data_IF_398593370163
#
_entry.id   IF_398593370163
#
_cell.length_a   1.000
_cell.length_b   1.000
_cell.length_c   1.000
_cell.angle_alpha   90.00
_cell.angle_beta   90.00
_cell.angle_gamma   90.00
#
_symmetry.space_group_name_H-M   'P 1'
#
loop_
_entity.id
_entity.type
_entity.pdbx_description
1 polymer ?
#
# COMPACT_ATOMS: atom_id res chain seq x y z
N UNK A 1 4.26 33.46 -10.23
CA UNK A 1 3.75 31.94 -9.65
C UNK A 1 4.23 31.48 -8.33
N UNK A 2 3.26 30.91 -7.26
CA UNK A 2 3.32 30.33 -6.14
C UNK A 2 4.13 28.64 -6.71
N UNK A 3 5.37 28.36 -6.15
CA UNK A 3 5.81 26.97 -6.48
C UNK A 3 4.90 25.89 -6.12
N UNK A 4 5.01 24.89 -6.32
CA UNK A 4 3.99 23.75 -6.01
C UNK A 4 5.10 22.59 -6.64
N UNK A 5 5.46 21.62 -4.87
CA UNK A 5 6.66 20.97 -5.02
C UNK A 5 5.83 19.52 -5.27
N UNK A 6 6.51 18.69 -6.28
CA UNK A 6 6.09 17.43 -6.45
C UNK A 6 7.58 16.18 -6.20
N UNK A 7 6.54 15.42 -5.26
CA UNK A 7 7.96 14.18 -4.95
C UNK A 7 8.60 13.19 -6.17
N UNK A 8 9.50 13.88 -6.64
CA UNK A 8 9.65 12.16 -7.77
C UNK A 8 10.27 10.66 -7.21
N UNK A 9 9.12 9.72 -7.88
CA UNK A 9 9.16 8.72 -7.72
C UNK A 9 9.58 8.11 -8.65
N UNK A 10 10.26 7.36 -9.08
CA UNK A 10 10.96 5.83 -9.80
C UNK A 10 10.47 5.11 -9.98
N UNK A 11 9.65 4.35 -10.86
CA UNK A 11 8.80 2.24 -11.33
C UNK A 11 10.20 1.87 -10.60
N UNK A 12 10.22 0.91 -9.85
CA UNK A 12 11.18 -0.23 -9.01
C UNK A 12 11.01 -1.10 -10.06
N UNK A 13 10.45 -1.54 -11.01
CA UNK A 13 10.85 -2.32 -11.96
C UNK A 13 12.07 -1.60 -13.38
N UNK A 14 11.55 -0.52 -13.55
CA UNK A 14 12.16 -0.06 -14.50
C UNK A 14 13.26 1.45 -14.66
N UNK A 15 13.31 1.32 -13.26
CA UNK A 15 14.14 2.30 -12.72
C UNK A 15 13.69 3.76 -13.23
N UNK A 16 12.72 4.07 -14.20
CA UNK A 16 12.26 5.28 -15.05
C UNK A 16 11.30 6.11 -14.28
N UNK A 17 11.20 7.14 -14.54
CA UNK A 17 10.49 8.27 -13.52
C UNK A 17 8.87 7.75 -13.85
N UNK A 18 7.99 7.59 -12.02
CA UNK A 18 6.98 6.59 -12.11
C UNK A 18 5.96 7.86 -12.48
N UNK A 19 4.93 6.94 -13.72
CA UNK A 19 3.71 7.67 -13.55
C UNK A 19 2.52 8.20 -13.16
N UNK A 20 3.08 7.87 -11.87
CA UNK A 20 2.26 8.69 -10.68
C UNK A 20 3.12 10.70 -10.44
N UNK A 21 4.13 10.58 -10.77
CA UNK A 21 5.41 11.89 -10.69
C UNK A 21 4.95 12.61 -11.66
N UNK A 22 4.91 12.02 -12.85
CA UNK A 22 4.16 13.00 -13.89
C UNK A 22 2.59 13.41 -14.09
N UNK A 23 1.69 12.85 -13.41
CA UNK A 23 0.40 13.03 -13.03
C UNK A 23 0.40 14.33 -11.94
N UNK A 24 1.45 13.97 -10.77
CA UNK A 24 1.55 15.24 -9.76
C UNK A 24 1.75 16.40 -10.53
N UNK A 25 2.65 16.76 -11.49
CA UNK A 25 3.34 17.48 -11.92
C UNK A 25 2.75 18.17 -13.11
N UNK A 26 1.74 17.45 -13.06
CA UNK A 26 0.12 18.00 -14.18
C UNK A 26 -0.76 18.58 -13.09
N UNK A 27 -0.86 18.16 -12.19
CA UNK A 27 -1.72 18.69 -10.75
C UNK A 27 -1.00 19.76 -10.70
N UNK A 28 0.45 20.15 -10.39
CA UNK A 28 0.94 21.08 -9.50
C UNK A 28 0.99 22.61 -10.78
N UNK A 29 1.58 22.45 -11.93
CA UNK A 29 0.88 23.34 -12.88
C UNK A 29 -0.17 23.86 -12.83
N UNK A 30 -1.68 22.96 -12.30
CA UNK A 30 -2.92 23.81 -12.15
C UNK A 30 -3.14 24.30 -10.92
N UNK A 31 -2.25 24.56 -10.16
CA UNK A 31 -1.82 24.80 -8.79
C UNK A 31 -1.28 25.83 -8.93
N UNK A 32 0.34 25.98 -9.53
CA UNK A 32 1.59 26.92 -9.79
C UNK A 32 2.69 26.37 -10.60
N UNK A 33 3.69 26.81 -10.13
CA UNK A 33 4.73 26.28 -11.14
C UNK A 33 5.43 25.31 -10.30
N UNK A 34 5.41 24.31 -11.29
CA UNK A 34 5.67 23.01 -10.89
C UNK A 34 7.08 22.63 -10.87
N UNK A 35 7.43 22.28 -9.00
CA UNK A 35 9.00 21.97 -8.52
C UNK A 35 8.59 20.63 -9.00
N UNK A 36 10.09 19.79 -9.34
CA UNK A 36 10.23 18.72 -9.22
C UNK A 36 11.28 18.43 -8.04
N UNK A 37 10.86 17.88 -7.28
CA UNK A 37 12.30 17.27 -6.46
C UNK A 37 12.89 15.78 -6.39
N UNK A 38 14.24 15.72 -6.55
CA UNK A 38 14.45 14.46 -7.06
C UNK A 38 15.57 14.34 -5.65
N UNK A 39 15.36 12.65 -5.05
CA UNK A 39 16.21 11.98 -4.12
C UNK A 39 17.62 11.88 -4.22
N UNK A 40 18.43 12.35 -5.23
CA UNK A 40 19.38 12.02 -5.75
C UNK A 40 19.52 12.89 -6.94
N UNK A 41 20.83 13.72 -7.68
CA UNK A 41 20.93 14.18 -8.95
C UNK A 41 20.49 13.00 -9.94
N UNK A 42 19.61 13.74 -10.78
CA UNK A 42 18.66 13.21 -12.06
C UNK A 42 19.34 13.37 -13.12
N UNK A 43 19.43 11.79 -14.16
CA UNK A 43 20.10 12.08 -15.50
C UNK A 43 19.76 12.79 -16.40
N UNK A 44 19.70 12.77 -16.99
CA UNK A 44 19.66 13.75 -18.25
C UNK A 44 18.36 13.04 -18.77
N UNK A 45 18.31 11.36 -18.52
CA UNK A 45 16.59 11.23 -19.01
C UNK A 45 15.48 11.75 -18.24
N UNK A 46 15.90 11.71 -17.07
CA UNK A 46 14.94 12.14 -15.84
C UNK A 46 14.73 13.83 -16.29
N UNK A 47 15.97 14.54 -16.64
CA UNK A 47 15.30 15.61 -16.83
C UNK A 47 14.09 15.68 -17.86
N UNK A 48 14.72 15.63 -19.22
CA UNK A 48 14.03 15.33 -19.86
C UNK A 48 12.70 15.02 -20.06
N UNK A 49 12.11 13.66 -19.21
CA UNK A 49 11.12 13.56 -18.38
C UNK A 49 10.27 14.21 -17.89
N UNK A 50 11.06 14.68 -16.81
CA UNK A 50 10.27 16.05 -15.53
C UNK A 50 9.82 17.26 -16.77
N UNK A 51 10.71 17.46 -17.71
CA UNK A 51 10.66 18.50 -18.38
C UNK A 51 9.48 18.50 -19.87
N UNK A 52 9.28 17.33 -20.06
CA UNK A 52 8.26 16.91 -20.45
C UNK A 52 7.18 17.42 -20.23
N UNK A 53 6.92 16.82 -18.62
CA UNK A 53 5.71 17.02 -17.93
C UNK A 53 5.28 18.26 -17.20
N UNK A 54 5.96 19.24 -17.39
CA UNK A 54 6.22 20.50 -17.18
C UNK A 54 7.08 20.94 -15.81
N UNK A 55 7.93 20.36 -15.27
CA UNK A 55 8.59 20.82 -14.14
C UNK A 55 9.62 21.81 -14.59
N UNK A 56 9.33 23.06 -13.89
CA UNK A 56 10.15 24.40 -14.35
C UNK A 56 11.43 24.46 -13.79
N UNK A 57 11.50 23.65 -12.87
CA UNK A 57 13.15 23.59 -11.56
C UNK A 57 12.67 22.28 -11.31
N UNK A 58 14.17 21.84 -10.72
CA UNK A 58 14.20 20.25 -10.56
C UNK A 58 15.38 20.58 -9.00
N UNK A 59 14.64 20.41 -8.10
CA UNK A 59 15.42 20.43 -6.98
C UNK A 59 15.86 19.31 -6.29
N UNK A 60 17.45 19.05 -6.04
CA UNK A 60 18.25 18.10 -5.58
C UNK A 60 19.21 18.10 -4.27
N UNK A 61 19.55 17.16 -3.26
CA UNK A 61 20.66 17.61 -2.56
C UNK A 61 21.63 17.75 -3.09
N UNK A 62 22.80 18.70 -2.42
CA UNK A 62 24.12 19.28 -2.37
C UNK A 62 25.27 17.59 -2.54
N UNK A 63 26.10 17.70 -3.14
CA UNK A 63 26.89 16.21 -3.24
C UNK A 63 27.34 15.80 -4.07
N UNK A 64 28.34 14.93 -4.62
CA UNK A 64 28.59 14.51 -5.72
C UNK A 64 27.41 12.98 -5.16
N UNK A 65 26.69 12.71 -6.76
CA UNK A 65 25.59 11.84 -6.53
C UNK A 65 25.81 10.41 -5.66
N UNK A 66 25.85 10.71 -4.43
CA UNK A 66 25.71 9.39 -3.82
C UNK A 66 25.13 8.42 -4.30
N UNK A 67 26.41 7.56 -4.13
CA UNK A 67 25.45 5.91 -4.18
C UNK A 67 24.14 5.61 -4.17
N UNK A 68 23.78 5.23 -5.12
CA UNK A 68 22.02 5.05 -5.10
C UNK A 68 21.48 4.07 -4.33
N UNK A 69 21.62 3.96 -3.02
CA UNK A 69 21.31 3.67 -2.02
C UNK A 69 19.84 3.44 -1.60
N UNK A 70 19.16 3.72 -2.99
CA UNK A 70 17.36 3.71 -2.74
C UNK A 70 17.08 3.25 -4.25
N UNK A 71 18.12 2.76 -4.96
CA UNK A 71 17.69 1.74 -6.59
C UNK A 71 19.07 0.88 -6.17
N UNK A 72 19.42 -0.32 -5.37
CA UNK A 72 19.58 -1.83 -5.40
C UNK A 72 19.86 -2.09 -6.55
N UNK A 73 21.45 -2.27 -7.42
CA UNK A 73 21.21 -3.14 -8.57
C UNK A 73 21.09 -4.56 -8.59
N UNK A 74 19.85 -5.16 -9.66
CA UNK A 74 19.41 -6.54 -9.32
C UNK A 74 20.70 -7.23 -9.18
N UNK A 75 21.13 -8.13 -8.48
CA UNK A 75 21.86 -9.27 -8.36
C UNK A 75 21.49 -10.65 -8.65
N UNK A 76 21.57 -11.19 -10.07
CA UNK A 76 21.78 -12.58 -10.22
C UNK A 76 22.51 -13.18 -9.00
N UNK A 77 21.35 -13.70 -8.73
CA UNK A 77 21.51 -14.77 -7.72
C UNK A 77 21.68 -15.96 -8.25
N UNK A 78 23.21 -16.41 -8.26
CA UNK A 78 23.69 -17.67 -8.90
C UNK A 78 22.72 -18.44 -7.58
N UNK A 79 22.23 -19.65 -8.58
CA UNK A 79 21.56 -21.04 -7.87
C UNK A 79 21.90 -21.48 -6.75
N UNK A 80 21.72 -21.44 -5.52
CA UNK A 80 21.95 -22.60 -4.55
C UNK A 80 21.00 -23.89 -3.90
N UNK A 81 21.42 -24.76 -3.02
CA UNK A 81 20.24 -25.59 -3.41
C UNK A 81 19.73 -25.78 -2.24
N UNK A 82 18.62 -27.14 -2.30
CA UNK A 82 17.19 -27.93 -1.79
C UNK A 82 17.67 -27.70 -0.42
N UNK A 83 17.37 -27.08 0.50
CA UNK A 83 16.81 -28.08 1.99
C UNK A 83 16.11 -28.17 1.93
N UNK A 84 15.99 -29.81 2.25
CA UNK A 84 14.97 -30.58 2.70
C UNK A 84 14.96 -30.09 4.07
N UNK A 85 13.52 -30.15 4.13
CA UNK A 85 13.30 -30.14 5.92
C UNK A 85 12.28 -31.41 6.03
N UNK A 86 12.67 -32.42 6.50
CA UNK A 86 11.40 -33.37 7.28
C UNK A 86 10.51 -33.08 8.03
N UNK A 87 9.30 -34.16 8.24
CA UNK A 87 8.34 -33.97 9.23
C UNK A 87 8.83 -34.20 10.30
N UNK A 88 8.05 -33.47 11.58
CA UNK A 88 7.19 -34.07 12.59
C UNK A 88 6.17 -33.52 13.00
N UNK A 89 5.83 -34.25 13.66
CA UNK A 89 3.99 -34.59 13.96
C UNK A 89 3.85 -34.33 15.70
N UNK A 90 2.56 -34.01 15.90
CA UNK A 90 2.30 -34.01 17.39
C UNK A 90 1.71 -32.64 18.09
N UNK A 91 0.47 -32.64 18.06
CA UNK A 91 -0.61 -33.28 18.69
C UNK A 91 -1.13 -32.74 19.92
N UNK A 92 -2.79 -32.86 19.79
CA UNK A 92 -3.18 -32.31 21.02
C UNK A 92 -3.46 -30.65 21.20
N UNK A 93 -4.62 -30.35 21.05
CA UNK A 93 -6.46 -30.87 21.80
C UNK A 93 -6.69 -29.58 22.98
N UNK A 94 -8.33 -29.13 22.52
CA UNK A 94 -8.73 -28.53 23.50
C UNK A 94 -9.60 -27.63 22.77
N UNK A 95 -10.95 -28.16 22.99
CA UNK A 95 -12.68 -27.39 23.01
C UNK A 95 -13.02 -25.79 22.46
N UNK A 96 -13.97 -25.62 22.05
CA UNK A 96 -14.75 -25.10 21.92
C UNK A 96 -15.59 -24.58 23.24
N UNK A 97 -16.24 -23.21 23.70
CA UNK A 97 -17.35 -23.20 23.72
C UNK A 97 -17.93 -22.00 23.04
N UNK A 98 -18.98 -21.32 22.80
CA UNK A 98 -19.96 -20.54 22.45
C UNK A 98 -20.15 -19.65 23.38
N UNK A 99 -20.75 -18.29 22.65
CA UNK A 99 -21.56 -17.82 23.87
C UNK A 99 -22.28 -16.31 23.34
N UNK A 100 -23.20 -16.69 22.87
CA UNK A 100 -24.40 -15.61 21.76
C UNK A 100 -24.57 -14.19 22.30
N UNK A 101 -24.76 -12.89 21.27
CA UNK A 101 -25.44 -11.86 21.53
C UNK A 101 -26.64 -11.75 22.19
N UNK A 102 -26.95 -10.55 22.94
CA UNK A 102 -27.52 -9.86 23.46
C UNK A 102 -28.04 -8.48 23.10
N UNK A 103 -28.64 -7.79 21.99
CA UNK A 103 -28.64 -6.20 21.76
C UNK A 103 -29.66 -5.58 22.82
N UNK A 104 -30.25 -4.52 23.22
CA UNK A 104 -30.86 -3.43 23.82
C UNK A 104 -30.63 -2.33 22.82
N UNK A 105 -31.48 -1.59 21.95
CA UNK A 105 -32.26 -0.51 22.00
C UNK A 105 -32.29 0.02 23.23
N UNK A 106 -32.15 1.52 22.99
CA UNK A 106 -33.07 2.21 23.85
C UNK A 106 -33.01 3.59 22.71
N UNK A 107 -33.95 4.44 22.48
CA UNK A 107 -33.82 5.84 21.76
C UNK A 107 -33.92 7.03 22.40
N UNK A 108 -33.15 8.07 22.69
CA UNK A 108 -33.26 9.39 23.08
C UNK A 108 -32.87 10.65 22.24
N UNK A 109 -33.68 11.65 21.74
CA UNK A 109 -33.29 12.72 21.39
C UNK A 109 -32.34 13.57 22.64
N UNK A 110 -31.27 14.18 22.23
CA UNK A 110 -30.83 15.26 22.80
C UNK A 110 -30.45 16.10 21.90
N UNK A 111 -31.27 17.30 22.08
CA UNK A 111 -31.04 18.70 22.06
C UNK A 111 -29.88 19.41 22.58
N UNK A 112 -28.80 19.95 21.85
CA UNK A 112 -27.81 21.24 22.29
C UNK A 112 -27.42 21.57 23.83
N UNK A 113 -26.40 21.37 23.52
CA UNK A 113 -25.60 22.41 24.61
C UNK A 113 -24.02 21.54 24.98
N UNK A 114 -22.94 21.78 25.03
CA UNK A 114 -21.93 22.11 25.66
C UNK A 114 -20.99 20.77 24.68
N UNK A 115 -19.75 20.91 24.49
CA UNK A 115 -18.95 20.11 23.52
C UNK A 115 -18.35 18.52 23.64
N UNK A 116 -18.34 18.22 22.54
CA UNK A 116 -18.07 16.78 22.61
C UNK A 116 -17.13 16.90 20.90
N UNK A 117 -15.90 16.52 21.89
CA UNK A 117 -14.86 16.13 21.18
C UNK A 117 -15.10 14.89 20.15
N UNK A 118 -14.91 15.29 18.73
CA UNK A 118 -15.02 14.78 17.81
C UNK A 118 -14.23 13.44 17.20
N UNK A 119 -13.89 12.53 17.91
CA UNK A 119 -13.03 11.13 18.02
C UNK A 119 -13.08 10.84 16.36
N UNK A 120 -12.23 11.47 15.68
CA UNK A 120 -11.50 11.03 14.59
C UNK A 120 -11.27 9.74 14.44
N UNK A 121 -11.21 8.56 14.09
CA UNK A 121 -10.55 7.11 14.01
C UNK A 121 -9.72 7.09 14.00
N UNK A 122 -8.31 7.30 14.06
CA UNK A 122 -6.88 7.33 13.44
C UNK A 122 -6.94 5.92 13.58
N UNK A 123 -6.52 5.00 12.31
CA UNK A 123 -6.37 3.93 12.62
C UNK A 123 -4.78 3.55 12.71
N UNK A 124 -3.62 4.05 13.35
CA UNK A 124 -2.75 3.94 13.80
C UNK A 124 -2.63 2.30 14.92
N UNK A 125 -2.27 1.29 13.88
CA UNK A 125 -1.53 -0.12 14.43
C UNK A 125 -0.57 0.43 15.34
N UNK A 126 -0.38 1.15 16.55
CA UNK A 126 0.56 0.83 17.39
C UNK A 126 0.41 -0.64 18.45
N UNK A 127 1.10 -1.42 18.49
CA UNK A 127 0.60 -2.50 19.21
C UNK A 127 0.41 -2.16 20.75
N UNK A 128 -0.66 -2.67 21.55
CA UNK A 128 -0.88 -2.71 22.52
C UNK A 128 -0.70 -3.88 22.89
N UNK A 129 0.38 -4.01 24.18
CA UNK A 129 0.68 -4.18 25.05
C UNK A 129 0.15 -3.59 26.63
N UNK A 130 -0.42 -4.52 27.30
CA UNK A 130 -1.94 -4.42 28.34
C UNK A 130 -1.05 -3.83 29.41
N UNK A 131 -1.39 -2.76 30.34
CA UNK A 131 -1.19 -2.65 31.47
C UNK A 131 -1.90 -1.81 32.60
N UNK A 132 -2.96 -1.80 33.27
CA UNK A 132 -3.79 -0.93 34.27
C UNK A 132 -2.68 -0.70 35.16
N UNK A 133 -3.34 0.63 35.89
CA UNK A 133 -2.55 1.04 37.08
C UNK A 133 -2.62 0.34 38.29
N UNK A 134 -1.41 0.36 39.15
CA UNK A 134 -1.51 0.17 40.21
C UNK A 134 0.03 0.78 40.66
N UNK A 135 0.40 1.92 41.62
CA UNK A 135 0.61 2.15 42.80
C UNK A 135 2.36 1.90 42.94
N UNK A 136 3.18 3.31 43.03
CA UNK A 136 4.36 3.38 43.75
C UNK A 136 4.91 2.69 44.11
N UNK A 137 6.10 2.39 44.33
CA UNK A 137 7.73 2.27 44.94
C UNK A 137 8.71 1.66 44.69
N UNK A 138 9.99 1.98 44.79
CA UNK A 138 11.31 2.23 45.30
C UNK A 138 11.70 0.96 44.32
N UNK A 139 13.69 1.44 43.79
CA UNK A 139 14.70 1.21 43.69
C UNK A 139 14.62 -0.12 43.41
N UNK A 140 15.66 -0.50 42.14
CA UNK A 140 17.26 -1.62 42.66
C UNK A 140 17.76 -1.68 41.38
N UNK A 141 19.07 -0.90 41.17
CA UNK A 141 20.43 -1.59 40.10
C UNK A 141 20.29 -2.04 39.23
N UNK A 142 21.34 -1.43 38.43
CA UNK A 142 22.01 -2.05 37.21
C UNK A 142 22.56 -3.29 37.48
N UNK A 143 22.47 -4.62 36.74
CA UNK A 143 23.55 -5.63 36.56
C UNK A 143 23.68 -5.70 35.22
N UNK A 144 24.60 -6.12 34.63
CA UNK A 144 25.47 -6.46 33.47
C UNK A 144 24.77 -8.13 33.39
N UNK A 145 25.03 -8.05 31.43
CA UNK A 145 25.44 -9.81 31.81
C UNK A 145 26.09 -9.10 30.58
N UNK A 146 27.47 -9.22 30.34
CA UNK A 146 28.38 -9.68 29.75
C UNK A 146 28.67 -10.74 29.07
N UNK A 147 28.50 -11.20 27.46
CA UNK A 147 29.12 -12.59 27.19
C UNK A 147 30.51 -12.22 25.85
N UNK A 148 30.94 -11.92 26.15
CA UNK A 148 32.35 -12.61 25.77
C UNK A 148 32.58 -12.08 24.44
N UNK A 149 33.73 -11.14 24.08
CA UNK A 149 34.52 -11.04 22.59
C UNK A 149 35.64 -12.46 22.64
N UNK A 150 35.26 -12.84 21.34
CA UNK A 150 36.32 -13.81 20.29
C UNK A 150 36.23 -12.71 19.45
N UNK A 151 37.62 -12.30 19.64
CA UNK A 151 38.36 -11.69 18.67
C UNK A 151 39.74 -12.01 17.80
N UNK A 152 39.17 -12.12 16.19
CA UNK A 152 39.77 -12.73 15.12
C UNK A 152 39.38 -12.18 13.87
N UNK A 153 40.48 -11.26 13.21
CA UNK A 153 40.08 -11.20 11.57
C UNK A 153 39.06 -9.88 11.12
N UNK A 154 39.91 -8.88 11.26
CA UNK A 154 40.07 -7.91 10.29
C UNK A 154 38.42 -7.57 9.36
N UNK A 155 38.10 -6.55 9.45
CA UNK A 155 36.47 -5.89 8.65
C UNK A 155 36.30 -4.44 8.97
N UNK A 156 37.44 -3.69 9.37
CA UNK A 156 36.65 -2.44 9.51
C UNK A 156 35.28 -1.92 8.65
N UNK A 157 34.20 -2.51 9.03
CA UNK A 157 32.96 -2.24 7.95
C UNK A 157 32.61 -0.56 8.63
N UNK A 158 33.13 0.17 7.22
CA UNK A 158 33.04 0.84 7.03
C UNK A 158 31.42 1.71 6.96
N UNK A 159 31.18 2.70 8.04
CA UNK A 159 29.88 3.02 8.49
C UNK A 159 29.87 4.15 7.26
N UNK A 160 28.95 3.27 6.19
CA UNK A 160 28.27 4.22 4.84
C UNK A 160 27.38 5.45 5.13
N UNK A 161 27.58 6.36 4.83
CA UNK A 161 27.26 7.35 5.32
C UNK A 161 25.69 7.64 5.42
N UNK A 162 25.23 8.30 6.37
CA UNK A 162 23.83 8.60 6.80
C UNK A 162 22.90 9.13 4.90
N UNK A 163 22.08 7.95 4.71
CA UNK A 163 21.31 7.87 3.89
C UNK A 163 20.03 8.84 3.56
N UNK A 164 19.88 10.09 2.96
CA UNK A 164 19.58 11.43 2.97
C UNK A 164 17.89 10.79 2.39
N UNK A 165 17.15 10.94 3.29
CA UNK A 165 15.77 10.93 3.24
C UNK A 165 14.96 11.73 2.45
N UNK A 166 13.65 11.31 1.90
CA UNK A 166 12.68 12.58 1.36
C UNK A 166 12.32 12.88 2.09
N UNK A 167 12.08 12.78 3.18
CA UNK A 167 11.68 13.55 4.01
C UNK A 167 12.90 14.93 4.35
N UNK A 168 13.93 14.18 4.31
CA UNK A 168 15.02 15.53 4.76
C UNK A 168 15.07 16.58 3.49
N UNK A 169 15.11 16.09 2.49
CA UNK A 169 14.67 16.65 1.41
C UNK A 169 13.71 17.43 1.10
N UNK A 170 12.36 16.93 1.14
CA UNK A 170 11.74 17.82 0.89
C UNK A 170 11.30 18.93 2.49
N UNK A 171 12.13 18.89 3.30
CA UNK A 171 12.30 19.81 4.62
C UNK A 171 13.15 21.18 4.11
N UNK A 172 14.30 20.40 3.32
CA UNK A 172 15.18 21.70 2.81
C UNK A 172 14.52 22.67 2.12
N UNK A 173 13.41 21.88 1.11
CA UNK A 173 13.21 22.37 -0.09
C UNK A 173 12.08 23.06 0.21
N UNK A 174 11.35 23.09 1.20
CA UNK A 174 10.29 23.71 2.14
C UNK A 174 10.82 24.92 2.74
N UNK A 175 11.49 24.75 3.35
CA UNK A 175 12.30 26.07 3.87
C UNK A 175 13.04 26.95 2.95
N UNK A 176 13.80 26.65 1.31
CA UNK A 176 14.00 27.77 0.89
C UNK A 176 13.44 27.99 -0.22
N UNK A 177 12.14 27.21 -0.34
CA UNK A 177 10.87 27.74 -1.32
C UNK A 177 9.71 28.36 -0.55
N UNK A 178 9.46 27.77 0.36
CA UNK A 178 7.82 28.48 0.87
C UNK A 178 7.19 27.89 0.21
N UNK A 179 6.68 26.69 -0.39
CA UNK A 179 5.89 26.35 -1.67
C UNK A 179 4.31 26.37 -1.05
N UNK A 180 3.37 26.56 -2.01
CA UNK A 180 2.09 26.85 -2.52
C UNK A 180 1.30 25.69 -1.75
N UNK A 181 2.02 24.33 -2.18
CA UNK A 181 1.75 22.72 -1.51
C UNK A 181 2.73 22.14 -1.91
N UNK A 182 2.89 20.94 -1.37
CA UNK A 182 3.73 19.69 -1.56
C UNK A 182 2.63 18.43 -2.10
N UNK A 183 2.95 17.84 -3.26
CA UNK A 183 2.35 16.83 -4.10
C UNK A 183 3.40 15.73 -3.38
N UNK A 184 2.72 14.30 -3.33
CA UNK A 184 3.21 13.03 -2.98
C UNK A 184 2.53 12.06 -3.59
N UNK A 185 3.03 11.13 -4.31
CA UNK A 185 2.17 10.20 -4.33
C UNK A 185 1.81 9.18 -3.55
N UNK A 186 0.07 8.80 -3.77
CA UNK A 186 -0.31 8.15 -2.05
C UNK A 186 0.30 6.84 -1.86
N UNK A 187 1.39 6.41 -2.43
CA UNK A 187 2.30 4.95 -2.33
C UNK A 187 2.50 4.69 -0.62
N UNK A 188 3.04 3.49 -0.19
CA UNK A 188 3.20 2.93 1.19
C UNK A 188 3.88 3.89 1.67
N UNK A 189 5.68 3.96 0.66
CA UNK A 189 6.58 5.71 1.13
C UNK A 189 6.28 6.57 0.82
N UNK A 190 5.35 7.34 0.28
CA UNK A 190 4.83 8.59 0.15
C UNK A 190 4.19 9.11 1.10
N UNK A 191 3.05 8.45 1.67
CA UNK A 191 2.40 7.69 2.83
C UNK A 191 3.24 7.92 4.00
N UNK A 192 3.70 7.50 4.35
CA UNK A 192 5.11 7.44 5.63
C UNK A 192 6.13 9.41 5.52
N UNK A 193 6.78 9.22 4.08
CA UNK A 193 7.04 10.51 3.81
C UNK A 193 6.44 11.95 4.25
N UNK A 194 5.31 11.79 3.75
CA UNK A 194 4.25 12.96 3.95
C UNK A 194 4.28 12.88 5.43
N UNK A 195 3.73 11.76 6.29
CA UNK A 195 3.17 11.89 7.72
C UNK A 195 4.56 12.61 8.32
N UNK A 196 5.53 12.01 8.40
CA UNK A 196 6.56 12.25 8.79
C UNK A 196 7.12 14.13 8.47
N UNK A 197 6.88 14.31 7.55
CA UNK A 197 7.08 15.97 6.81
C UNK A 197 6.31 16.96 7.98
N UNK A 198 4.61 16.29 7.48
CA UNK A 198 3.82 17.15 8.24
C UNK A 198 4.07 17.53 9.66
N UNK A 199 4.70 16.54 10.41
CA UNK A 199 5.00 16.58 11.69
C UNK A 199 6.56 17.64 11.78
N UNK A 200 7.24 17.50 11.00
CA UNK A 200 8.61 18.33 10.89
C UNK A 200 8.56 19.47 10.62
N UNK A 201 7.52 20.40 9.52
CA UNK A 201 7.16 21.42 9.11
C UNK A 201 5.54 22.01 10.02
N UNK A 202 5.57 21.10 10.98
CA UNK A 202 3.72 21.33 11.96
C UNK A 202 2.76 21.82 11.01
N UNK A 203 2.67 21.05 9.94
CA UNK A 203 1.94 21.54 9.03
C UNK A 203 1.01 20.45 8.73
N UNK A 204 -0.11 20.73 8.17
CA UNK A 204 -1.43 20.08 8.10
C UNK A 204 -1.15 18.68 6.63
N UNK A 205 -1.56 18.01 7.07
CA UNK A 205 -1.80 16.70 5.86
C UNK A 205 -2.79 16.68 5.26
N UNK A 206 -3.19 15.99 4.02
CA UNK A 206 -4.46 15.45 3.53
C UNK A 206 -3.73 14.14 2.58
N UNK A 207 -4.33 12.62 3.06
CA UNK A 207 -3.80 11.79 2.21
C UNK A 207 -4.88 11.42 1.76
N UNK A 208 -4.71 10.83 0.37
CA UNK A 208 -5.61 10.01 -0.18
C UNK A 208 -6.29 10.58 -1.33
N UNK A 209 -5.95 12.09 -1.76
CA UNK A 209 -7.09 12.72 -2.14
C UNK A 209 -6.66 12.44 -3.79
N UNK A 210 -8.23 11.95 -4.19
CA UNK A 210 -8.24 11.89 -5.62
C UNK A 210 -9.06 12.93 -6.58
N UNK A 211 -8.58 13.93 -6.26
CA UNK A 211 -8.59 14.79 -7.07
C UNK A 211 -7.90 16.18 -6.08
N UNK A 212 -7.70 17.54 -6.59
CA UNK A 212 -6.96 18.54 -6.22
C UNK A 212 -6.93 19.56 -7.52
N UNK A 213 -7.39 20.62 -6.59
CA UNK A 213 -8.26 22.06 -7.37
C UNK A 213 -7.91 23.35 -6.32
N UNK A 214 -7.58 24.51 -6.72
CA UNK A 214 -7.17 25.87 -6.67
C UNK A 214 -8.18 26.02 -5.82
N UNK A 215 -8.00 26.55 -4.51
CA UNK A 215 -8.98 27.59 -3.72
C UNK A 215 -8.83 28.91 -3.23
N UNK A 216 -9.58 29.51 -2.51
CA UNK A 216 -9.01 30.61 -2.25
C UNK A 216 -8.02 30.78 -1.15
N UNK A 217 -8.20 29.82 -0.17
CA UNK A 217 -6.99 29.66 1.27
C UNK A 217 -6.05 28.78 0.48
N UNK A 218 -5.91 28.51 -0.39
CA UNK A 218 -4.59 27.13 -0.97
C UNK A 218 -5.67 25.96 -1.87
N UNK A 219 -5.12 24.81 -2.05
CA UNK A 219 -5.25 24.10 -2.63
C UNK A 219 -6.84 23.16 -1.76
N UNK A 220 -7.56 22.51 -2.45
CA UNK A 220 -9.01 21.84 -1.93
C UNK A 220 -8.73 20.34 -2.43
N UNK A 221 -8.39 19.51 -1.66
CA UNK A 221 -8.45 18.18 -1.88
C UNK A 221 -9.97 17.34 -1.52
N UNK A 222 -10.12 16.80 -2.68
CA UNK A 222 -11.10 15.84 -2.24
C UNK A 222 -11.10 14.54 -1.91
N UNK A 223 -11.43 13.59 -0.50
CA UNK A 223 -11.26 12.31 -0.12
C UNK A 223 -12.25 11.58 -0.97
N UNK A 224 -12.30 9.89 -1.21
CA UNK A 224 -13.35 9.25 -0.62
C UNK A 224 -13.07 8.96 0.77
N UNK A 225 -14.13 9.02 0.89
CA UNK A 225 -14.79 8.48 2.53
C UNK A 225 -15.64 7.27 3.18
N UNK A 226 -15.52 6.40 4.02
CA UNK A 226 -16.42 5.57 3.90
C UNK A 226 -17.15 4.42 3.10
N UNK A 227 -15.85 4.03 2.80
CA UNK A 227 -15.95 3.27 1.35
C UNK A 227 -16.56 3.52 0.08
N UNK A 228 -16.49 4.93 -0.32
CA UNK A 228 -16.15 5.50 -1.90
C UNK A 228 -17.92 6.21 -1.30
N UNK A 229 -18.58 6.15 -0.35
CA UNK A 229 -20.09 6.23 -0.23
C UNK A 229 -19.84 8.14 -0.15
N UNK A 230 -18.81 9.06 0.33
CA UNK A 230 -19.05 10.10 0.43
C UNK A 230 -17.78 10.41 -0.15
N UNK A 231 -17.84 11.80 -0.27
CA UNK A 231 -16.46 12.90 -1.31
C UNK A 231 -16.72 13.84 0.05
N UNK A 232 -15.33 14.08 0.47
CA UNK A 232 -15.02 15.18 1.47
C UNK A 232 -14.32 15.95 0.55
N UNK A 233 -14.48 17.65 1.32
CA UNK A 233 -13.56 18.53 0.31
C UNK A 233 -13.00 18.88 1.77
N UNK A 234 -11.29 18.85 1.90
CA UNK A 234 -10.44 19.05 2.82
C UNK A 234 -9.45 20.40 2.45
N UNK A 235 -9.11 20.63 3.55
CA UNK A 235 -8.28 22.02 2.75
C UNK A 235 -7.00 22.02 4.64
N UNK A 236 -5.83 22.16 3.80
CA UNK A 236 -5.20 22.65 5.03
C UNK A 236 -5.25 24.11 5.72
N UNK A 237 -5.58 24.19 6.96
CA UNK A 237 -5.38 25.47 7.76
C UNK A 237 -4.19 25.97 8.49
N UNK A 238 -2.92 25.16 8.80
CA UNK A 238 -2.00 25.48 9.63
C UNK A 238 -0.50 24.97 8.35
N UNK A 239 0.44 25.80 8.20
CA UNK A 239 1.53 25.28 7.59
C UNK A 239 1.27 25.12 5.88
N UNK A 240 2.62 24.32 5.50
CA UNK A 240 2.49 23.94 4.10
C UNK A 240 1.65 23.29 4.01
N UNK A 241 0.44 23.33 2.95
CA UNK A 241 -0.44 22.21 2.40
C UNK A 241 0.66 20.62 1.81
N UNK A 242 0.37 19.75 2.52
CA UNK A 242 1.14 18.30 2.16
C UNK A 242 -0.25 17.25 1.87
N UNK A 243 -0.14 16.98 0.78
CA UNK A 243 -0.75 16.06 -0.09
C UNK A 243 -0.41 15.44 -0.20
N UNK A 244 -0.98 13.88 0.10
CA UNK A 244 -0.85 12.39 -0.64
C UNK A 244 -2.37 12.31 -1.99
N UNK A 245 -1.42 11.84 -2.92
CA UNK A 245 -2.75 11.89 -4.24
C UNK A 245 -2.82 10.46 -4.41
N UNK A 246 -3.79 9.94 -4.61
CA UNK A 246 -3.78 8.99 -5.43
C UNK A 246 -3.27 8.71 -7.08
N UNK A 247 -2.28 7.72 -7.29
CA UNK A 247 -1.71 7.44 -8.72
C UNK A 247 -3.01 7.97 -9.88
N UNK A 248 -3.81 7.52 -9.25
CA UNK A 248 -5.46 7.53 -10.79
C UNK A 248 -5.95 8.91 -10.59
N UNK A 249 -5.66 9.72 -9.86
CA UNK A 249 -6.82 11.30 -9.40
C UNK A 249 -6.20 12.39 -10.59
N UNK A 250 -5.30 12.47 -11.46
CA UNK A 250 -4.84 12.56 -12.57
C UNK A 250 -4.19 11.65 -14.02
N UNK A 251 -4.71 12.46 -14.94
CA UNK A 251 -3.84 11.47 -16.15
C UNK A 251 -2.65 12.29 -16.34
N UNK A 252 -1.59 11.84 -16.87
CA UNK A 252 -0.09 12.84 -17.16
C UNK A 252 -0.56 13.58 -18.44
N UNK A 253 -0.61 14.59 -18.35
CA UNK A 253 -0.41 16.00 -19.54
C UNK A 253 0.75 16.57 -20.04
N UNK A 254 1.56 16.09 -21.23
CA UNK A 254 2.92 16.74 -21.50
C UNK A 254 2.07 18.20 -21.52
N UNK A 255 3.19 18.71 -21.19
CA UNK A 255 3.36 20.53 -21.21
C UNK A 255 5.12 20.97 -21.63
N UNK A 256 5.43 20.46 -22.37
CA UNK A 256 7.12 20.82 -22.25
C UNK A 256 7.51 22.27 -21.68
N UNK A 257 8.51 21.38 -20.97
CA UNK A 257 9.22 22.94 -20.28
C UNK A 257 10.84 22.79 -20.33
N UNK A 258 11.57 23.47 -19.98
CA UNK A 258 13.36 23.37 -19.86
C UNK A 258 13.63 23.46 -18.64
N UNK A 259 13.45 22.63 -17.63
CA UNK A 259 13.47 22.84 -15.88
C UNK A 259 14.78 23.65 -15.65
N UNK A 260 15.17 24.28 -14.72
CA UNK A 260 16.38 24.75 -14.15
C UNK A 260 16.97 23.55 -12.92
N UNK A 261 18.02 23.19 -12.69
CA UNK A 261 18.81 22.29 -11.70
C UNK A 261 18.97 22.99 -10.71
N UNK A 262 18.75 23.02 -9.47
CA UNK A 262 18.78 23.57 -8.20
C UNK A 262 19.12 22.40 -7.43
N UNK A 263 20.51 23.08 -6.67
CA UNK A 263 20.97 22.31 -5.71
C UNK A 263 20.52 22.59 -4.13
N UNK A 264 20.23 21.88 -2.95
CA UNK A 264 20.12 22.19 -1.63
C UNK A 264 20.97 21.69 -0.94
N UNK A 265 21.36 22.04 0.39
CA UNK A 265 21.85 21.52 1.79
C UNK A 265 21.37 20.74 2.11
N UNK A 266 20.96 19.29 2.40
CA UNK A 266 20.55 18.65 3.26
C UNK A 266 20.78 17.96 4.26
N UNK A 267 20.42 18.39 5.31
CA UNK A 267 21.11 18.24 6.79
C UNK A 267 20.35 16.33 7.48
N UNK A 268 21.29 15.26 7.31
CA UNK A 268 20.17 14.10 7.79
C UNK A 268 19.79 13.82 8.59
N UNK A 269 18.60 13.49 8.62
CA UNK A 269 17.91 13.04 10.43
C UNK A 269 19.02 12.26 11.16
N UNK A 270 19.54 13.04 12.49
CA UNK A 270 20.18 11.93 13.60
C UNK A 270 19.34 10.91 13.97
N UNK A 271 17.93 10.81 13.58
CA UNK A 271 17.24 9.48 13.21
C UNK A 271 17.91 7.92 13.02
N UNK A 272 18.24 6.81 13.66
CA UNK A 272 18.40 5.61 13.26
C UNK A 272 17.62 5.60 11.65
N UNK A 273 18.55 5.45 10.85
CA UNK A 273 17.64 4.98 9.52
C UNK A 273 18.01 3.31 10.05
N UNK A 274 16.53 2.36 9.24
CA UNK A 274 16.52 1.13 9.47
C UNK A 274 17.08 0.70 8.18
N UNK A 275 18.19 -0.64 8.40
CA UNK A 275 18.94 -0.70 7.26
C UNK A 275 18.22 -2.02 6.90
N UNK A 276 18.06 -2.09 5.56
CA UNK A 276 17.37 -2.59 4.71
C UNK A 276 18.46 -4.01 4.48
N UNK A 277 17.81 -5.43 4.88
CA UNK A 277 18.86 -6.40 5.24
C UNK A 277 18.29 -7.46 4.03
N UNK A 278 17.58 -7.17 3.56
CA UNK A 278 16.75 -8.41 2.37
C UNK A 278 15.47 -7.49 1.54
N UNK A 279 15.66 -7.83 0.24
CA UNK A 279 14.38 -7.37 -0.40
C UNK A 279 13.93 -8.33 -0.94
N UNK A 280 13.08 -9.43 -1.06
CA UNK A 280 12.48 -10.39 -1.80
C UNK A 280 11.82 -9.83 -3.04
N UNK A 281 12.62 -10.16 -4.10
CA UNK A 281 11.48 -10.33 -5.48
C UNK A 281 10.07 -11.13 -5.22
N UNK A 282 9.21 -10.84 -5.46
CA UNK A 282 7.75 -12.17 -5.47
C UNK A 282 8.24 -12.75 -7.04
N UNK A 283 8.39 -13.65 -6.76
CA UNK A 283 8.71 -15.05 -8.09
C UNK A 283 7.12 -14.96 -8.67
N UNK A 284 6.34 -14.66 -9.35
CA UNK A 284 5.25 -15.54 -9.99
C UNK A 284 5.73 -16.44 -10.92
N UNK A 285 5.02 -17.54 -10.59
CA UNK A 285 4.53 -18.74 -11.35
C UNK A 285 3.40 -18.21 -11.64
N UNK A 286 2.37 -17.19 -11.12
CA UNK A 286 1.53 -16.41 -11.93
C UNK A 286 1.00 -15.18 -11.56
N UNK A 287 0.04 -14.43 -12.14
CA UNK A 287 0.49 -12.45 -11.96
C UNK A 287 0.16 -12.49 -11.05
N UNK A 288 0.58 -11.26 -10.67
CA UNK A 288 0.62 -10.68 -8.96
C UNK A 288 -0.65 -10.19 -9.15
N UNK A 289 -1.37 -9.95 -8.11
CA UNK A 289 -2.46 -9.21 -7.76
C UNK A 289 -3.01 -8.14 -7.69
N UNK A 290 -2.07 -7.26 -7.87
CA UNK A 290 -2.40 -5.37 -8.09
C UNK A 290 -2.52 -5.37 -9.35
N UNK A 291 -2.65 -6.44 -10.76
CA UNK A 291 -2.80 -6.11 -12.22
C UNK A 291 -3.19 -7.55 -12.70
N UNK A 292 -3.82 -8.33 -12.28
CA UNK A 292 -4.43 -9.54 -12.36
C UNK A 292 -5.93 -8.74 -13.34
N UNK A 293 -5.89 -9.27 -14.42
CA UNK A 293 -6.62 -9.39 -15.44
C UNK A 293 -8.02 -10.64 -14.54
N UNK A 294 -7.33 -11.41 -14.11
CA UNK A 294 -8.70 -12.15 -13.55
C UNK A 294 -7.80 -12.76 -12.72
N UNK A 295 -8.90 -12.47 -11.81
CA UNK A 295 -9.11 -12.89 -9.67
C UNK A 295 -9.74 -14.55 -9.81
N UNK A 296 -9.31 -15.65 -9.19
CA UNK A 296 -10.21 -16.37 -8.16
C UNK A 296 -9.50 -16.48 -6.60
N UNK A 297 -10.80 -16.03 -5.78
CA UNK A 297 -11.09 -15.94 -4.96
C UNK A 297 -11.75 -16.91 -3.89
N UNK A 298 -10.91 -17.22 -2.70
CA UNK A 298 -11.41 -18.42 -1.70
C UNK A 298 -11.86 -17.84 -0.70
N UNK A 299 -13.29 -18.10 -0.09
CA UNK A 299 -13.71 -18.20 1.49
C UNK A 299 -13.61 -18.91 2.22
N UNK A 300 -13.41 -18.74 3.42
CA UNK A 300 -14.04 -19.98 4.47
C UNK A 300 -15.07 -20.97 3.80
N UNK A 301 -16.00 -20.83 2.77
CA UNK A 301 -17.36 -22.04 2.04
C UNK A 301 -16.31 -23.00 1.12
N UNK A 302 -14.62 -22.85 0.90
CA UNK A 302 -13.86 -23.63 0.95
C UNK A 302 -13.79 -25.22 1.15
N UNK A 303 -14.05 -24.70 2.51
CA UNK A 303 -13.75 -25.95 3.97
C UNK A 303 -12.34 -26.42 4.16
N UNK A 304 -11.34 -26.53 3.56
CA UNK A 304 -9.95 -27.06 3.44
C UNK A 304 -9.12 -26.46 2.20
N UNK A 305 -7.73 -26.76 3.44
CA UNK A 305 -6.50 -26.10 2.26
C UNK A 305 -6.45 -27.38 1.20
N UNK A 306 -7.03 -28.31 0.73
CA UNK A 306 -7.30 -29.48 -0.05
C UNK A 306 -8.16 -28.23 -1.31
N UNK A 307 -9.28 -28.50 -0.76
CA UNK A 307 -10.21 -27.80 -1.65
C UNK A 307 -9.43 -26.33 -2.12
N UNK A 308 -8.87 -25.88 -1.50
CA UNK A 308 -7.98 -24.43 -1.67
C UNK A 308 -7.02 -24.61 -2.96
N UNK A 309 -6.45 -25.92 -2.89
CA UNK A 309 -5.70 -26.32 -3.95
C UNK A 309 -6.25 -26.44 -5.12
N UNK A 310 -7.11 -26.83 -5.42
CA UNK A 310 -7.91 -27.01 -6.52
C UNK A 310 -8.58 -25.93 -7.38
N UNK A 311 -8.68 -24.97 -6.45
CA UNK A 311 -9.36 -23.26 -6.52
C UNK A 311 -8.33 -22.81 -7.28
N UNK A 312 -7.11 -23.45 -6.42
CA UNK A 312 -5.63 -22.58 -7.30
C UNK A 312 -5.03 -23.33 -8.75
N UNK A 313 -5.83 -24.42 -9.11
CA UNK A 313 -5.40 -25.30 -10.24
C UNK A 313 -6.49 -24.40 -11.19
N UNK A 314 -7.83 -24.12 -11.04
CA UNK A 314 -9.07 -23.21 -11.69
C UNK A 314 -8.34 -22.36 -12.06
N UNK A 315 -7.42 -21.12 -10.91
CA UNK A 315 -6.82 -20.11 -11.22
C UNK A 315 -5.60 -20.42 -12.11
N UNK A 316 -4.82 -21.62 -12.06
CA UNK A 316 -3.95 -21.49 -12.94
C UNK A 316 -4.27 -21.55 -14.49
N UNK A 317 -5.38 -22.72 -14.44
CA UNK A 317 -6.13 -22.73 -15.76
C UNK A 317 -6.91 -21.68 -16.86
N UNK A 318 -6.69 -21.16 -16.16
CA UNK A 318 -7.66 -19.02 -16.10
C UNK A 318 -6.61 -17.96 -16.22
N UNK A 319 -5.35 -18.56 -16.10
CA UNK A 319 -3.90 -17.77 -16.25
C UNK A 319 -4.41 -16.93 -14.96
N UNK A 320 -4.70 -16.95 -14.05
CA UNK A 320 -5.43 -16.14 -13.30
C UNK A 320 -4.78 -16.13 -12.30
N UNK A 321 -4.41 -14.52 -10.82
CA UNK A 321 -3.96 -14.64 -10.13
C UNK A 321 -4.92 -15.55 -8.80
N UNK A 322 -4.16 -16.06 -7.57
CA UNK A 322 -4.95 -16.72 -6.32
C UNK A 322 -5.49 -15.41 -5.55
N UNK A 323 -6.70 -15.08 -5.12
CA UNK A 323 -6.76 -14.29 -4.01
C UNK A 323 -7.60 -15.27 -2.53
N UNK A 324 -7.60 -14.91 -1.48
CA UNK A 324 -8.67 -15.03 -0.26
C UNK A 324 -9.06 -14.06 0.15
N UNK A 325 -10.04 -14.49 1.09
CA UNK A 325 -10.61 -14.03 2.40
C UNK A 325 -10.07 -13.56 3.37
N UNK A 326 -9.96 -12.58 4.40
CA UNK A 326 -9.39 -12.21 5.43
C UNK A 326 -9.30 -13.88 6.05
N UNK A 327 -10.83 -14.73 6.52
CA UNK A 327 -10.50 -15.74 6.88
C UNK A 327 -10.10 -17.05 6.42
N UNK A 328 -9.82 -17.09 5.53
CA UNK A 328 -9.00 -17.99 4.18
C UNK A 328 -7.45 -17.85 4.52
N UNK A 329 -6.91 -16.46 4.81
CA UNK A 329 -5.73 -16.07 5.28
C UNK A 329 -5.39 -16.37 6.92
N UNK A 330 -6.29 -16.12 7.90
CA UNK A 330 -6.49 -16.88 8.91
C UNK A 330 -6.35 -18.17 9.30
N UNK A 331 -6.88 -18.61 8.41
CA UNK A 331 -6.71 -20.42 8.74
C UNK A 331 -5.60 -20.91 7.91
N UNK A 332 -4.61 -20.24 7.19
CA UNK A 332 -3.07 -20.26 6.98
C UNK A 332 -3.48 -21.22 4.95
N UNK A 333 -4.53 -20.81 5.04
CA UNK A 333 -5.40 -21.49 3.03
C UNK A 333 -4.59 -20.23 1.65
N UNK A 334 -4.28 -19.04 2.30
CA UNK A 334 -3.46 -18.24 1.75
C UNK A 334 -2.45 -17.17 2.45
N UNK A 335 -1.16 -17.32 1.52
CA UNK A 335 -0.35 -15.69 2.43
C UNK A 335 -1.41 -14.54 2.24
N UNK A 336 -0.68 -13.71 3.75
CA UNK A 336 -1.47 -12.40 4.09
C UNK A 336 -1.30 -12.37 2.42
N UNK A 337 -0.41 -11.59 1.80
CA UNK A 337 -0.10 -10.92 0.59
C UNK A 337 -1.14 -11.07 -0.59
N UNK A 338 -1.98 -12.39 -0.41
CA UNK A 338 -3.03 -12.63 -1.73
C UNK A 338 -4.46 -12.66 -0.57
N UNK A 339 -4.38 -11.86 0.43
CA UNK A 339 -5.51 -11.29 1.28
C UNK A 339 -6.28 -10.16 0.35
N UNK A 340 -7.73 -10.49 -0.30
CA UNK A 340 -8.60 -9.09 -0.51
C UNK A 340 -9.48 -8.66 0.80
N UNK A 341 -9.30 -7.18 0.77
CA UNK A 341 -10.35 -6.51 1.48
C UNK A 341 -9.69 -5.56 2.30
N UNK A 342 -10.55 -4.42 2.60
CA UNK A 342 -10.30 -3.50 3.39
C UNK A 342 -9.17 -3.34 3.81
N UNK A 343 -8.75 -4.40 4.56
CA UNK A 343 -7.31 -4.33 5.24
C UNK A 343 -6.00 -5.38 4.71
N UNK A 344 -6.59 -5.83 3.51
CA UNK A 344 -5.61 -6.78 2.60
C UNK A 344 -4.94 -6.21 0.96
N UNK A 345 -5.67 -6.43 -0.29
CA UNK A 345 -5.36 -5.56 -1.47
C UNK A 345 -6.81 -5.19 -2.06
N UNK A 346 -7.02 -3.71 -2.56
CA UNK A 346 -8.00 -3.65 -3.24
C UNK A 346 -7.72 -4.28 -4.84
N UNK A 347 -8.52 -4.99 -5.68
CA UNK A 347 -8.26 -5.10 -6.70
C UNK A 347 -9.23 -4.54 -8.01
N UNK A 348 -9.11 -4.65 -9.26
CA UNK A 348 -10.05 -4.13 -10.16
C UNK A 348 -9.64 -5.00 -11.24
N UNK A 349 -9.84 -6.35 -11.29
CA UNK A 349 -9.68 -7.33 -12.36
C UNK A 349 -11.23 -7.47 -12.83
N UNK A 350 -10.47 -7.42 -14.79
CA UNK A 350 -11.78 -8.16 -15.80
C UNK A 350 -12.93 -9.34 -14.88
N UNK A 351 -12.44 -10.23 -14.20
CA UNK A 351 -12.74 -11.37 -13.73
C UNK A 351 -12.87 -11.32 -12.39
N UNK A 352 -13.66 -11.26 -11.45
CA UNK A 352 -13.56 -11.73 -10.12
C UNK A 352 -14.44 -12.93 -9.90
N UNK A 353 -14.03 -13.59 -9.62
CA UNK A 353 -14.56 -15.48 -9.18
C UNK A 353 -14.38 -15.47 -7.70
N UNK A 354 -15.62 -15.68 -7.34
CA UNK A 354 -15.64 -15.57 -5.64
C UNK A 354 -16.21 -17.04 -5.43
N UNK A 355 -15.62 -17.86 -4.88
CA UNK A 355 -15.86 -19.25 -4.41
C UNK A 355 -15.58 -19.62 -2.99
N UNK A 356 -16.88 -19.67 -2.28
CA UNK A 356 -17.05 -19.95 -0.75
C UNK A 356 -16.73 -18.60 -0.41
N UNK A 357 -16.91 -17.25 -0.61
CA UNK A 357 -16.88 -15.88 -0.07
C UNK A 357 -18.34 -15.28 0.18
N UNK A 358 -18.33 -15.22 1.67
CA UNK A 358 -19.81 -14.60 2.03
C UNK A 358 -20.21 -13.07 1.86
N UNK A 359 -18.39 -12.36 1.28
CA UNK A 359 -19.14 -11.06 0.61
C UNK A 359 -19.35 -9.74 1.81
N UNK A 360 -18.67 -10.12 3.64
CA UNK A 360 -18.71 -8.74 3.94
C UNK A 360 -17.84 -7.54 3.37
N UNK A 361 -18.31 -6.78 4.43
CA UNK A 361 -18.19 -5.27 3.95
C UNK A 361 -16.91 -5.34 3.54
N UNK A 362 -16.06 -6.45 4.49
CA UNK A 362 -14.63 -5.86 4.48
C UNK A 362 -13.68 -6.40 3.33
N UNK A 363 -14.42 -7.88 2.85
CA UNK A 363 -14.09 -8.49 1.48
C UNK A 363 -14.40 -7.20 0.32
N UNK A 364 -15.72 -7.09 0.17
CA UNK A 364 -15.99 -5.95 -0.80
C UNK A 364 -15.54 -4.85 -1.13
N UNK A 365 -14.84 -4.05 0.20
CA UNK A 365 -14.28 -2.17 -0.55
C UNK A 365 -13.35 -3.48 -0.92
N UNK A 366 -12.45 -4.16 -0.87
CA UNK A 366 -11.17 -4.73 -1.56
C UNK A 366 -11.32 -5.06 -3.49
N UNK A 367 -12.67 -5.69 -3.59
CA UNK A 367 -13.43 -6.38 -5.37
C UNK A 367 -14.31 -5.50 -5.39
N UNK A 368 -14.90 -4.70 -5.07
CA UNK A 368 -16.28 -3.77 -5.58
C UNK A 368 -16.23 -3.32 -7.52
N UNK A 369 -14.63 -2.68 -7.18
CA UNK A 369 -14.25 -2.37 -8.30
C UNK A 369 -14.11 -3.13 -9.65
N UNK A 370 -14.32 -4.56 -9.49
CA UNK A 370 -14.04 -5.19 -10.40
C UNK A 370 -15.56 -5.62 -11.33
N UNK A 371 -15.10 -5.54 -12.87
CA UNK A 371 -15.63 -5.63 -13.84
C UNK A 371 -17.04 -6.56 -13.40
N UNK A 372 -16.63 -7.84 -13.58
CA UNK A 372 -17.66 -8.84 -13.65
C UNK A 372 -17.28 -9.63 -12.35
N UNK A 373 -18.52 -10.00 -11.86
CA UNK A 373 -18.62 -10.68 -10.71
C UNK A 373 -19.15 -11.79 -10.78
N UNK A 374 -18.15 -13.53 -10.76
CA UNK A 374 -18.56 -14.51 -10.88
C UNK A 374 -19.16 -14.99 -8.96
N UNK A 375 -19.55 -15.83 -8.62
CA UNK A 375 -20.22 -16.19 -7.23
C UNK A 375 -20.40 -17.65 -7.10
N UNK A 376 -19.74 -18.65 -6.85
CA UNK A 376 -20.26 -19.84 -6.11
C UNK A 376 -20.20 -19.90 -4.61
N UNK A 377 -21.37 -20.39 -4.20
CA UNK A 377 -21.65 -20.84 -2.90
C UNK A 377 -22.89 -21.30 -2.21
N UNK A 378 -23.59 -21.76 -1.52
CA UNK A 378 -24.12 -22.72 -0.99
C UNK A 378 -25.25 -21.98 -0.11
N UNK A 379 -25.11 -20.65 0.52
CA UNK A 379 -25.68 -19.96 0.89
C UNK A 379 -26.17 -18.79 0.28
N UNK A 380 -27.29 -19.04 -0.40
CA UNK A 380 -28.44 -17.83 -1.33
C UNK A 380 -28.33 -16.70 -0.64
N UNK A 381 -28.00 -16.83 0.48
CA UNK A 381 -28.59 -15.17 1.07
C UNK A 381 -27.01 -14.17 1.19
N UNK A 382 -26.04 -15.10 0.96
CA UNK A 382 -24.44 -14.22 1.46
C UNK A 382 -24.58 -12.86 0.20
N UNK A 383 -23.94 -11.79 1.02
CA UNK A 383 -24.09 -10.60 0.46
C UNK A 383 -23.53 -10.84 -0.89
N UNK A 384 -22.10 -11.15 -1.34
CA UNK A 384 -21.69 -11.41 -2.33
C UNK A 384 -22.83 -11.90 -3.30
N UNK A 385 -23.58 -12.34 -3.26
CA UNK A 385 -24.65 -12.34 -4.49
C UNK A 385 -25.14 -11.24 -4.75
N UNK A 386 -25.56 -10.17 -4.16
CA UNK A 386 -26.04 -9.29 -4.32
C UNK A 386 -24.98 -8.48 -5.28
N UNK A 387 -23.82 -8.77 -5.47
CA UNK A 387 -22.58 -7.91 -5.87
C UNK A 387 -22.46 -8.72 -7.39
N UNK A 388 -22.92 -10.09 -7.73
CA UNK A 388 -22.63 -10.96 -8.78
C UNK A 388 -23.43 -11.06 -9.72
N UNK A 389 -22.68 -10.83 -11.03
CA UNK A 389 -22.62 -11.21 -12.50
C UNK A 389 -24.22 -11.79 -12.30
N UNK A 390 -22.90 -13.18 -12.14
CA UNK A 390 -23.64 -14.29 -12.16
C UNK A 390 -23.34 -15.46 -10.92
N UNK A 391 -24.54 -16.26 -10.41
CA UNK A 391 -24.61 -16.50 -9.53
C UNK A 391 -24.66 -17.87 -9.14
N UNK A 392 -24.20 -18.88 -9.07
CA UNK A 392 -24.02 -20.66 -9.25
C UNK A 392 -24.12 -20.94 -7.60
N UNK A 393 -25.59 -21.42 -6.88
CA UNK A 393 -25.68 -21.51 -5.86
C UNK A 393 -25.25 -23.21 -5.97
N UNK A 394 -25.00 -23.60 -5.09
CA UNK A 394 -24.05 -24.95 -4.67
C UNK A 394 -22.75 -24.92 -3.85
N UNK A 395 -22.48 -26.36 -3.83
CA UNK A 395 -21.35 -26.66 -3.13
C UNK A 395 -19.99 -26.39 -3.98
N UNK A 396 -19.35 -25.09 -3.85
CA UNK A 396 -18.12 -24.77 -4.64
C UNK A 396 -16.94 -25.98 -4.66
N UNK A 397 -16.66 -27.04 -3.35
CA UNK A 397 -15.88 -28.14 -3.55
C UNK A 397 -16.17 -29.31 -4.78
N UNK A 398 -17.74 -29.35 -4.91
CA UNK A 398 -17.90 -29.90 -5.76
C UNK A 398 -17.78 -29.53 -7.47
N UNK A 399 -18.44 -27.88 -7.34
CA UNK A 399 -18.29 -27.43 -8.63
C UNK A 399 -16.83 -26.92 -9.08
N UNK A 400 -16.16 -26.60 -8.08
CA UNK A 400 -14.54 -26.30 -9.01
C UNK A 400 -13.72 -27.38 -9.76
N UNK A 401 -13.83 -28.66 -9.36
CA UNK A 401 -13.56 -29.80 -10.08
C UNK A 401 -13.95 -30.01 -11.49
N UNK A 402 -15.21 -29.72 -11.53
CA UNK A 402 -16.40 -29.98 -12.78
C UNK A 402 -15.95 -28.41 -13.53
N UNK A 403 -15.87 -27.51 -13.10
CA UNK A 403 -15.53 -25.95 -13.50
C UNK A 403 -14.06 -26.51 -14.47
N UNK A 404 -13.28 -27.03 -13.57
CA UNK A 404 -11.65 -27.13 -14.04
C UNK A 404 -11.59 -27.63 -15.31
N UNK A 405 -12.50 -29.21 -15.12
CA UNK A 405 -12.04 -29.81 -15.99
C UNK A 405 -13.63 -29.79 -17.37
N UNK A 406 -14.27 -28.60 -17.32
CA UNK A 406 -14.31 -27.55 -18.62
C UNK A 406 -13.72 -26.87 -19.24
N UNK A 407 -13.31 -26.28 -18.24
CA UNK A 407 -11.74 -24.89 -18.78
C UNK A 407 -10.46 -25.95 -19.54
N UNK A 408 -10.08 -26.95 -19.60
CA UNK A 408 -9.27 -27.26 -19.84
C UNK A 408 -9.68 -28.34 -20.96
N UNK A 409 -11.38 -28.92 -21.01
CA UNK A 409 -11.89 -29.41 -22.50
C UNK A 409 -11.75 -28.42 -23.58
N UNK A 410 -12.21 -26.77 -23.11
CA UNK A 410 -12.34 -25.64 -23.64
C UNK A 410 -10.77 -25.24 -24.60
N UNK A 411 -9.91 -24.95 -23.70
CA UNK A 411 -8.57 -24.65 -24.14
C UNK A 411 -7.74 -25.79 -25.13
N UNK A 412 -7.95 -27.25 -24.78
CA UNK A 412 -7.56 -28.07 -25.72
C UNK A 412 -8.65 -27.96 -27.16
N UNK A 413 -9.69 -27.48 -27.62
CA UNK A 413 -10.33 -27.36 -28.50
C UNK A 413 -10.13 -25.87 -29.11
N UNK A 414 -9.85 -24.98 -28.31
CA UNK A 414 -9.28 -23.61 -28.57
C UNK A 414 -7.37 -23.57 -29.47
N UNK A 415 -6.66 -24.45 -28.80
CA UNK A 415 -5.57 -25.19 -29.23
C UNK A 415 -5.16 -25.93 -31.16
N UNK A 416 -6.90 -26.51 -30.70
CA UNK A 416 -6.39 -27.45 -32.11
C UNK A 416 -7.29 -26.50 -33.54
N UNK A 417 -7.61 -25.67 -33.42
CA UNK A 417 -8.37 -24.48 -34.36
C UNK A 417 -7.43 -23.82 -34.69
#
# INVERSE_FOLDING_TARGET
>A
MAHVVALVEHDAREGTVARSTCALLTLARRLGQPVAACATAPDEETIAVLGRYGATEIWCPDGPAGDAATALPLQRGAAEPAHANAGAGAGAGGDASAGASAGRSVGGDISAGRGIDASASASASAGRSAGGDIGAGRGIDASASASASASAGAGRDVIAGASLSDTDLLAAIAHSLTPAAILIAATHRGQETAARLAIRLDSGIITDAVEVRPGARGPIAVQRCLADSHLVESSVVRGIPIITVCPEAAVPEPSPSEPVLHTVAVEPSPARTPRIVATLKPRPARPALDHADIVVAGGRGIGSQAAFAVLADVAAALGAAVAGSHTAADLGWIPPEARVGLTGKTVNPRLYLACGVSGSVRHRAGMQGAKTVVAIGDDPSAPIFKLADLAVVGDARAILPALLAEILSRTQLRSQT
#
